data_IF_790659026177
#
_entry.id   IF_790659026177
#
_cell.length_a   1.000
_cell.length_b   1.000
_cell.length_c   1.000
_cell.angle_alpha   90.00
_cell.angle_beta   90.00
_cell.angle_gamma   90.00
#
_symmetry.space_group_name_H-M   'P 1'
#
loop_
_entity.id
_entity.type
_entity.pdbx_description
1 polymer ?
#
# COMPACT_ATOMS: atom_id res chain seq x y z
N UNK A 1 -8.83 4.68 21.93
CA UNK A 1 -7.36 4.61 20.56
C UNK A 1 -8.43 4.20 19.36
N UNK A 2 -8.15 5.32 18.45
CA UNK A 2 -8.71 5.64 17.13
C UNK A 2 -7.83 4.51 16.04
N UNK A 3 -8.53 3.92 15.47
CA UNK A 3 -7.47 3.19 14.02
C UNK A 3 -8.06 3.44 13.25
N UNK A 4 -7.30 3.02 12.24
CA UNK A 4 -7.21 3.43 10.95
C UNK A 4 -6.81 1.75 10.12
N UNK A 5 -7.62 1.89 9.08
CA UNK A 5 -6.67 0.80 7.96
C UNK A 5 -6.05 1.41 6.87
N UNK A 6 -5.05 1.18 6.17
CA UNK A 6 -4.40 1.53 5.28
C UNK A 6 -3.98 0.68 4.30
N UNK A 7 -4.79 1.12 3.06
CA UNK A 7 -4.90 0.15 1.74
C UNK A 7 -4.29 0.52 0.87
N UNK A 8 -3.10 -0.47 1.17
CA UNK A 8 -1.78 0.16 -0.32
C UNK A 8 -1.92 -0.46 -1.59
N UNK A 9 -1.92 0.59 -2.64
CA UNK A 9 -1.49 -0.03 -3.89
C UNK A 9 -2.28 -0.91 -4.58
N UNK A 10 -3.72 -1.19 -4.00
CA UNK A 10 -4.22 -2.04 -4.68
C UNK A 10 -4.87 -1.63 -6.21
N UNK A 11 -4.17 -1.63 -6.84
CA UNK A 11 -3.95 -1.06 -8.21
C UNK A 11 -4.04 -1.86 -9.81
N UNK A 12 -4.37 -1.64 -10.93
CA UNK A 12 -4.34 -2.04 -11.94
C UNK A 12 -3.17 -2.73 -12.35
N UNK A 13 -2.11 -2.17 -12.55
CA UNK A 13 -0.58 -2.32 -12.94
C UNK A 13 -0.02 -3.44 -12.07
N UNK A 14 -0.19 -3.80 -10.69
CA UNK A 14 0.30 -4.48 -9.80
C UNK A 14 -0.76 -5.89 -9.36
N UNK A 15 -1.72 -5.88 -10.53
CA UNK A 15 -2.33 -7.45 -10.58
C UNK A 15 -2.32 -8.01 -12.05
N UNK A 16 -2.60 -9.23 -12.17
CA UNK A 16 -2.94 -10.27 -13.07
C UNK A 16 -2.90 -9.29 -14.36
N UNK A 17 -2.36 -9.11 -15.65
CA UNK A 17 -2.88 -8.71 -16.64
C UNK A 17 -1.80 -6.91 -16.32
N UNK A 18 -1.33 -6.63 -15.64
CA UNK A 18 -1.11 -5.53 -15.38
C UNK A 18 0.67 -5.49 -15.75
N UNK A 19 1.33 -4.17 -15.52
CA UNK A 19 2.85 -3.74 -16.27
C UNK A 19 3.27 -4.43 -15.30
N UNK A 20 3.24 -4.36 -14.02
CA UNK A 20 4.32 -5.19 -12.97
C UNK A 20 3.80 -6.24 -11.68
N UNK A 21 2.71 -7.22 -12.80
CA UNK A 21 1.86 -8.20 -12.06
C UNK A 21 2.65 -8.51 -10.59
N UNK A 22 1.67 -8.64 -9.83
CA UNK A 22 2.50 -9.46 -8.40
C UNK A 22 0.81 -10.70 -8.46
N UNK A 23 1.88 -12.07 -8.43
CA UNK A 23 1.07 -13.12 -8.53
C UNK A 23 -0.21 -13.00 -7.05
N UNK A 24 -1.54 -13.21 -7.43
CA UNK A 24 -2.35 -13.00 -6.47
C UNK A 24 -2.91 -11.62 -6.01
N UNK A 25 -2.44 -10.53 -6.80
CA UNK A 25 -2.83 -9.19 -6.93
C UNK A 25 -4.08 -8.95 -6.80
N UNK A 26 -4.73 -9.54 -8.05
CA UNK A 26 -6.05 -9.49 -8.38
C UNK A 26 -7.02 -9.90 -6.85
N UNK A 27 -6.33 -11.20 -6.06
CA UNK A 27 -7.54 -11.70 -5.12
C UNK A 27 -7.62 -10.57 -3.72
N UNK A 28 -6.45 -9.64 -3.48
CA UNK A 28 -6.29 -8.94 -2.71
C UNK A 28 -7.75 -7.83 -2.37
N UNK A 29 -8.04 -7.24 -3.47
CA UNK A 29 -9.22 -6.50 -3.09
C UNK A 29 -10.25 -6.92 -2.81
N UNK A 30 -11.00 -8.25 -3.50
CA UNK A 30 -12.39 -9.03 -3.02
C UNK A 30 -11.66 -9.18 -1.39
N UNK A 31 -10.85 -9.45 -1.17
CA UNK A 31 -9.93 -10.13 0.01
C UNK A 31 -10.43 -9.17 1.30
N UNK A 32 -10.26 -7.74 0.87
CA UNK A 32 -10.04 -6.58 2.01
C UNK A 32 -11.62 -6.33 1.97
N UNK A 33 -12.29 -6.37 0.93
CA UNK A 33 -13.82 -5.67 0.91
C UNK A 33 -14.15 -6.99 1.60
N UNK A 34 -14.14 -7.91 2.25
CA UNK A 34 -14.77 -9.34 2.30
C UNK A 34 -14.33 -9.05 4.18
N UNK A 35 -13.41 -8.72 4.45
CA UNK A 35 -13.08 -8.29 5.92
C UNK A 35 -13.22 -6.97 6.10
N UNK A 36 -14.11 -6.17 5.63
CA UNK A 36 -14.82 -4.94 6.21
C UNK A 36 -15.75 -4.96 6.04
N UNK A 37 -16.62 -6.25 5.18
CA UNK A 37 -17.97 -6.43 5.66
C UNK A 37 -18.11 -7.01 6.83
N UNK A 38 -17.09 -7.36 7.68
CA UNK A 38 -16.92 -8.12 9.08
C UNK A 38 -17.01 -6.94 10.07
N UNK A 39 -17.19 -5.67 9.62
CA UNK A 39 -17.17 -4.60 9.98
C UNK A 39 -15.73 -4.42 11.56
N UNK A 40 -15.04 -4.73 11.56
CA UNK A 40 -13.35 -4.74 11.91
C UNK A 40 -13.39 -3.54 13.28
N UNK A 41 -13.94 -2.63 12.81
CA UNK A 41 -14.28 -1.25 13.87
C UNK A 41 -12.63 -0.61 13.53
N UNK A 42 -12.74 -0.37 12.39
CA UNK A 42 -11.96 1.14 11.88
C UNK A 42 -13.10 2.55 12.25
N UNK A 43 -12.31 3.13 12.57
CA UNK A 43 -12.32 4.84 12.09
C UNK A 43 -12.57 5.33 11.41
N UNK A 44 -11.30 4.95 10.94
CA UNK A 44 -10.97 5.62 8.93
C UNK A 44 -10.11 4.27 8.56
N UNK A 45 -10.99 4.05 7.21
CA UNK A 45 -9.78 3.74 6.05
C UNK A 45 -9.62 4.65 4.94
N UNK A 46 -8.39 4.61 4.70
CA UNK A 46 -7.79 5.11 3.56
C UNK A 46 -6.91 4.40 2.98
N UNK A 47 -6.77 5.04 1.66
CA UNK A 47 -5.73 3.92 0.08
C UNK A 47 -4.70 4.93 -0.14
N UNK A 48 -3.88 4.31 -0.62
CA UNK A 48 -2.37 4.82 -1.32
C UNK A 48 -2.73 4.63 -3.05
N UNK A 49 -2.08 5.04 -3.64
CA UNK A 49 -2.05 4.93 -5.17
C UNK A 49 -0.89 5.21 -5.26
N UNK A 50 0.30 4.55 -5.74
CA UNK A 50 1.23 4.68 -7.02
C UNK A 50 1.25 5.95 -8.26
N UNK A 51 1.66 6.68 -8.40
CA UNK A 51 1.06 7.66 -9.50
C UNK A 51 2.07 8.31 -9.98
N UNK A 52 2.61 8.04 -10.87
CA UNK A 52 3.71 8.50 -11.57
C UNK A 52 3.36 9.27 -13.02
N UNK A 53 3.72 10.52 -13.03
CA UNK A 53 3.85 11.49 -14.20
C UNK A 53 5.11 11.63 -14.62
N UNK A 54 6.47 11.23 -14.20
CA UNK A 54 7.71 11.82 -14.54
C UNK A 54 8.63 10.93 -13.55
N UNK A 55 9.19 9.85 -13.22
CA UNK A 55 9.64 9.24 -12.09
C UNK A 55 11.28 9.07 -12.13
N UNK A 56 11.73 9.50 -13.84
CA UNK A 56 13.09 9.42 -14.49
C UNK A 56 13.43 8.43 -14.17
N UNK A 57 14.90 7.60 -13.29
CA UNK A 57 15.43 6.42 -13.16
C UNK A 57 14.66 5.37 -13.05
N UNK A 58 13.19 5.76 -12.53
CA UNK A 58 12.62 4.94 -11.60
C UNK A 58 12.28 3.86 -12.85
N UNK A 59 11.92 4.21 -13.98
CA UNK A 59 11.43 3.34 -15.26
C UNK A 59 12.62 3.24 -16.51
N UNK A 60 12.41 1.96 -16.91
CA UNK A 60 13.71 1.69 -17.54
C UNK A 60 13.31 0.36 -18.68
N UNK A 61 13.08 0.44 -19.49
CA UNK A 61 13.13 -0.55 -20.38
C UNK A 61 13.60 -2.05 -20.16
N UNK A 62 14.81 -1.83 -19.56
CA UNK A 62 15.72 -3.51 -18.85
C UNK A 62 15.55 -2.84 -17.39
N UNK A 63 14.81 -3.26 -16.62
CA UNK A 63 14.48 -2.90 -15.25
C UNK A 63 15.10 -4.20 -14.51
N UNK A 64 15.62 -3.56 -13.37
CA UNK A 64 16.38 -4.81 -12.07
C UNK A 64 15.21 -5.49 -11.16
N UNK A 65 14.43 -4.38 -11.38
CA UNK A 65 13.20 -4.98 -10.69
C UNK A 65 13.72 -5.09 -8.83
N UNK A 66 14.46 -4.09 -8.71
CA UNK A 66 14.89 -3.69 -7.28
C UNK A 66 14.81 -1.89 -6.72
N UNK A 67 15.33 -1.22 -8.19
CA UNK A 67 15.47 0.27 -7.66
C UNK A 67 14.55 0.69 -9.52
N UNK A 68 14.73 0.23 -10.38
CA UNK A 68 14.10 0.01 -11.64
C UNK A 68 12.80 -0.77 -11.83
N UNK A 69 11.94 -0.14 -13.01
CA UNK A 69 10.91 -0.90 -12.93
C UNK A 69 10.27 -0.64 -14.39
N UNK A 70 9.76 -1.35 -14.97
CA UNK A 70 8.58 -1.20 -16.55
C UNK A 70 7.60 -0.14 -16.20
N UNK A 71 7.73 0.83 -17.30
CA UNK A 71 6.21 1.77 -17.02
C UNK A 71 5.02 1.23 -16.13
N UNK A 72 4.47 1.80 -15.42
CA UNK A 72 3.35 1.60 -14.60
C UNK A 72 2.95 2.56 -13.68
N UNK A 73 1.61 2.46 -13.62
CA UNK A 73 1.12 3.40 -12.55
C UNK A 73 0.92 4.96 -12.97
N UNK A 74 0.86 4.94 -14.89
CA UNK A 74 0.90 6.21 -15.22
C UNK A 74 0.16 6.85 -14.87
N UNK A 75 0.22 8.47 -14.42
CA UNK A 75 -0.92 9.79 -14.23
C UNK A 75 -1.90 9.46 -15.52
N UNK A 76 -3.48 9.03 -15.11
CA UNK A 76 -4.80 8.92 -15.94
C UNK A 76 -4.44 7.83 -16.60
N UNK A 77 -3.32 7.25 -16.94
CA UNK A 77 -3.27 5.63 -17.24
C UNK A 77 -4.16 4.13 -16.43
N UNK A 78 -5.79 3.27 -17.09
CA UNK A 78 -6.13 2.82 -16.36
C UNK A 78 -4.99 1.96 -15.34
N UNK A 79 -4.14 1.35 -15.81
CA UNK A 79 -2.97 1.11 -15.63
C UNK A 79 -2.80 1.32 -13.52
N UNK A 80 -3.04 2.70 -13.48
CA UNK A 80 -2.97 3.55 -12.19
C UNK A 80 -4.30 3.49 -11.58
N UNK A 81 -5.55 3.02 -12.20
CA UNK A 81 -6.86 2.99 -11.30
C UNK A 81 -7.19 1.78 -10.42
N UNK A 82 -7.56 1.86 -9.25
CA UNK A 82 -8.28 0.81 -8.62
C UNK A 82 -8.50 0.16 -9.19
N UNK A 83 -8.44 -1.30 -8.33
CA UNK A 83 -8.91 -2.47 -9.02
C UNK A 83 -10.20 -2.66 -8.87
N UNK A 84 -11.28 -2.80 -10.21
CA UNK A 84 -12.68 -2.47 -10.29
C UNK A 84 -13.19 -3.56 -8.72
N UNK A 85 -12.68 -4.26 -8.48
CA UNK A 85 -13.29 -5.49 -7.28
C UNK A 85 -13.32 -4.36 -6.27
N UNK A 86 -12.61 -3.21 -6.23
CA UNK A 86 -12.41 -2.60 -4.66
C UNK A 86 -13.43 -2.04 -4.48
N UNK A 87 -14.13 -2.15 -3.16
CA UNK A 87 -14.88 -1.31 -2.79
C UNK A 87 -14.27 0.17 -2.13
N UNK A 88 -14.06 0.99 -3.22
CA UNK A 88 -13.96 2.19 -3.07
C UNK A 88 -14.56 3.21 -2.07
N UNK A 89 -15.91 2.88 -1.79
CA UNK A 89 -17.02 3.49 -1.06
C UNK A 89 -16.71 4.20 0.43
N UNK A 90 -16.12 3.27 0.67
CA UNK A 90 -15.55 3.07 1.98
C UNK A 90 -14.42 4.09 2.46
N UNK A 91 -13.31 4.08 1.49
CA UNK A 91 -12.33 4.94 1.12
C UNK A 91 -12.84 6.63 1.79
N UNK A 92 -12.49 7.06 2.87
CA UNK A 92 -12.24 8.56 3.87
C UNK A 92 -11.52 9.46 2.67
N UNK A 93 -10.38 8.81 2.53
CA UNK A 93 -8.97 9.59 1.40
C UNK A 93 -8.43 8.19 0.68
N UNK A 94 -7.61 9.21 -0.61
CA UNK A 94 -7.01 8.63 -1.16
C UNK A 94 -5.44 9.42 -1.10
N UNK A 95 -4.11 8.91 -1.36
CA UNK A 95 -3.22 9.94 -1.25
C UNK A 95 -2.03 8.92 -2.03
N UNK A 96 -1.80 10.33 -3.10
CA UNK A 96 -1.18 9.45 -4.48
C UNK A 96 0.78 9.83 -4.15
N UNK A 97 1.07 8.93 -4.30
CA UNK A 97 2.97 9.02 -4.15
C UNK A 97 3.29 8.85 -5.46
N UNK A 98 5.16 9.20 -6.03
CA UNK A 98 5.58 8.86 -6.65
C UNK A 98 5.40 9.83 -7.82
N UNK A 99 4.81 11.16 -8.19
CA UNK A 99 4.49 11.68 -8.99
C UNK A 99 5.95 12.15 -9.90
N UNK A 100 7.06 12.42 -9.45
CA UNK A 100 8.32 12.57 -9.97
C UNK A 100 9.37 12.09 -8.91
N UNK A 101 9.05 10.66 -8.81
CA UNK A 101 9.96 10.16 -7.65
C UNK A 101 9.58 8.48 -7.56
N UNK A 102 10.59 7.60 -7.47
CA UNK A 102 9.89 6.28 -6.83
C UNK A 102 8.53 6.24 -6.28
N UNK A 103 8.58 6.44 -4.93
CA UNK A 103 6.90 6.92 -4.14
C UNK A 103 7.18 5.54 -3.99
N UNK A 104 7.36 4.54 -2.43
CA UNK A 104 7.48 3.67 -2.07
C UNK A 104 6.44 3.24 -0.83
N UNK A 105 6.81 4.71 0.06
CA UNK A 105 5.73 4.64 1.14
C UNK A 105 4.47 5.28 1.24
N UNK A 106 3.36 4.86 2.07
CA UNK A 106 2.37 5.66 1.26
C UNK A 106 2.40 6.84 2.69
N UNK A 107 3.83 7.08 3.19
CA UNK A 107 3.22 8.27 3.95
C UNK A 107 4.30 9.57 3.10
N UNK A 108 4.58 8.86 1.92
CA UNK A 108 5.28 9.92 1.34
C UNK A 108 3.74 10.45 0.36
N UNK A 109 3.02 9.84 0.26
CA UNK A 109 1.72 10.38 -0.16
C UNK A 109 0.86 11.63 0.33
N UNK A 110 0.08 12.35 -0.47
CA UNK A 110 -0.39 13.40 -0.61
C UNK A 110 -2.07 13.26 -0.48
N UNK A 111 -3.26 13.84 -0.48
CA UNK A 111 -4.67 13.91 -0.76
C UNK A 111 -4.56 14.63 -1.95
N UNK A 112 -5.93 14.77 -2.55
CA UNK A 112 -6.30 15.74 -3.25
C UNK A 112 -5.88 17.44 -3.03
N UNK A 113 -6.06 17.85 -1.69
CA UNK A 113 -5.78 18.94 -1.12
C UNK A 113 -4.31 19.13 -0.55
N UNK A 114 -2.86 18.48 -0.98
CA UNK A 114 -1.73 18.16 -1.07
C UNK A 114 -1.05 17.94 0.71
N UNK A 115 -2.63 17.22 1.62
CA UNK A 115 -2.25 16.84 3.15
C UNK A 115 -1.16 15.33 2.72
N UNK A 116 -0.40 15.38 3.73
CA UNK A 116 0.44 14.42 3.55
C UNK A 116 -0.29 13.15 4.35
N UNK A 117 -0.04 12.15 4.58
CA UNK A 117 -0.75 10.36 4.87
C UNK A 117 -0.77 10.80 6.39
N UNK A 118 0.42 11.32 7.07
CA UNK A 118 0.75 11.02 8.35
C UNK A 118 -0.03 12.28 9.43
N UNK A 119 -0.11 13.74 8.47
CA UNK A 119 -0.68 14.94 9.43
C UNK A 119 -2.62 14.35 9.21
N UNK A 120 -2.74 13.34 7.86
CA UNK A 120 -4.21 13.46 7.85
C UNK A 120 -4.52 12.77 9.41
N UNK A 121 -3.74 11.56 9.58
CA UNK A 121 -3.88 10.68 10.80
C UNK A 121 -4.18 11.34 11.98
N UNK A 122 -3.18 12.26 12.05
CA UNK A 122 -2.74 12.75 13.40
C UNK A 122 -3.49 13.78 13.32
N UNK A 123 -4.27 14.51 12.33
CA UNK A 123 -5.50 15.27 12.94
C UNK A 123 -6.32 14.86 13.47
N UNK A 124 -6.83 13.79 13.03
CA UNK A 124 -8.25 12.87 13.32
C UNK A 124 -7.73 12.09 14.71
N UNK A 125 -6.73 12.16 15.45
CA UNK A 125 -6.29 11.39 16.59
C UNK A 125 -5.89 9.75 16.13
N UNK A 126 -5.76 9.63 15.39
CA UNK A 126 -5.43 8.04 14.31
C UNK A 126 -3.98 7.68 15.40
N UNK A 127 -4.08 6.76 16.55
CA UNK A 127 -2.81 6.50 17.15
C UNK A 127 -2.90 5.07 17.19
N UNK A 128 -3.25 4.06 16.03
CA UNK A 128 -3.13 3.21 15.50
C UNK A 128 -3.42 2.65 14.04
N UNK A 129 -2.42 1.99 13.74
CA UNK A 129 -2.85 1.59 11.93
C UNK A 129 -2.75 0.03 11.57
N UNK A 130 -3.45 -0.07 10.60
CA UNK A 130 -3.54 -1.55 10.06
C UNK A 130 -3.02 -1.33 9.03
N UNK A 131 -1.79 -2.22 7.99
CA UNK A 131 -1.84 -1.95 6.68
C UNK A 131 -1.80 -3.58 6.27
N UNK A 132 -2.69 -3.30 4.71
CA UNK A 132 -2.85 -4.21 3.64
C UNK A 132 -2.89 -3.98 2.67
N UNK A 133 -2.71 -4.43 1.22
CA UNK A 133 -2.56 -4.51 -0.48
C UNK A 133 -1.05 -4.80 -0.57
N UNK A 134 -0.88 -4.22 -1.62
CA UNK A 134 0.30 -4.76 -2.69
C UNK A 134 1.65 -3.40 -2.47
N UNK A 135 2.93 -4.23 -2.95
CA UNK A 135 3.17 -5.98 -2.00
C UNK A 135 4.23 -5.63 -0.83
N UNK A 136 3.80 -6.59 -0.68
CA UNK A 136 4.06 -7.36 0.98
C UNK A 136 6.26 -7.18 1.20
N UNK A 137 6.29 -6.84 0.72
CA UNK A 137 8.08 -6.54 0.03
C UNK A 137 8.66 -5.79 -0.04
N UNK A 138 7.54 -4.90 -0.48
CA UNK A 138 7.78 -3.28 -1.04
C UNK A 138 6.95 -2.45 -0.43
N UNK A 139 5.80 -1.70 -0.89
CA UNK A 139 5.11 -0.95 -0.58
C UNK A 139 4.66 -0.90 0.62
N UNK A 140 4.51 -2.03 1.41
CA UNK A 140 3.43 -2.50 2.34
C UNK A 140 4.50 -2.46 3.28
N UNK A 141 5.48 -3.13 3.11
CA UNK A 141 6.72 -3.56 4.11
C UNK A 141 7.21 -1.51 4.77
N UNK A 142 7.68 -0.85 3.29
CA UNK A 142 7.98 0.27 3.87
C UNK A 142 6.68 1.16 4.49
N UNK A 143 5.47 1.51 4.42
CA UNK A 143 4.27 2.24 4.98
C UNK A 143 3.86 1.71 6.11
N UNK A 144 4.51 0.44 6.48
CA UNK A 144 4.87 -0.06 7.56
C UNK A 144 5.72 0.04 8.33
N UNK A 145 6.75 0.20 8.43
CA UNK A 145 8.29 0.80 9.31
C UNK A 145 8.46 2.37 9.27
N UNK A 146 7.50 3.12 8.05
CA UNK A 146 7.12 4.34 8.52
C UNK A 146 6.23 4.55 9.68
N UNK A 147 5.71 3.88 9.56
CA UNK A 147 3.84 4.07 10.38
C UNK A 147 4.74 3.91 11.62
N UNK A 148 5.22 3.28 11.86
CA UNK A 148 5.96 2.47 13.56
C UNK A 148 7.17 4.00 13.90
N UNK A 149 8.03 4.01 12.73
CA UNK A 149 9.04 5.18 12.89
C UNK A 149 8.18 6.55 13.19
N UNK A 150 6.78 6.84 13.10
CA UNK A 150 6.03 7.44 13.25
C UNK A 150 5.21 7.70 14.23
N UNK A 151 5.33 6.79 15.40
CA UNK A 151 4.96 6.54 16.70
C UNK A 151 3.62 5.77 16.57
N UNK A 152 3.29 5.25 15.52
CA UNK A 152 1.64 4.40 15.58
C UNK A 152 2.00 3.28 15.86
N UNK A 153 1.17 2.46 16.42
CA UNK A 153 0.89 1.13 16.69
C UNK A 153 0.80 0.75 15.37
N UNK A 154 1.55 -0.52 14.99
CA UNK A 154 0.91 -0.87 13.67
C UNK A 154 1.08 -2.08 13.41
N UNK A 155 0.36 -2.87 12.75
CA UNK A 155 -0.06 -4.54 12.41
C UNK A 155 -0.09 -4.37 10.84
N UNK A 156 0.80 -5.27 10.37
CA UNK A 156 0.43 -6.10 8.80
C UNK A 156 -0.58 -7.12 8.65
N UNK A 157 -1.85 -7.18 8.11
CA UNK A 157 -2.50 -8.09 8.19
C UNK A 157 -2.04 -9.14 6.99
N UNK A 158 -1.23 -9.96 7.14
CA UNK A 158 -0.61 -10.92 6.19
C UNK A 158 -1.56 -11.56 4.93
N UNK A 159 -2.13 -11.47 5.40
CA UNK A 159 -3.44 -12.69 4.76
C UNK A 159 -4.07 -12.05 3.76
N UNK A 160 -4.04 -10.45 3.73
CA UNK A 160 -4.83 -9.15 3.25
C UNK A 160 -3.75 -8.90 2.48
N UNK A 161 -2.26 -9.34 2.02
CA UNK A 161 -1.27 -8.88 0.95
C UNK A 161 -0.69 -9.92 0.26
N UNK A 162 -0.13 -9.18 -1.01
CA UNK A 162 0.58 -9.98 -1.88
C UNK A 162 1.55 -9.82 -2.34
N UNK A 163 2.61 -10.54 -2.29
CA UNK A 163 4.24 -10.49 -2.46
C UNK A 163 5.04 -10.77 -3.67
N UNK A 164 5.70 -9.70 -4.18
CA UNK A 164 6.64 -9.91 -5.74
C UNK A 164 7.14 -10.92 -5.80
N UNK A 165 7.83 -11.57 -4.62
CA UNK A 165 8.38 -12.90 -4.42
C UNK A 165 8.12 -13.80 -2.90
N UNK A 166 8.42 -15.10 -2.87
CA UNK A 166 8.18 -15.50 -2.04
C UNK A 166 9.47 -15.23 -0.95
N UNK A 167 10.65 -15.33 -1.57
CA UNK A 167 12.35 -15.34 -1.02
C UNK A 167 12.24 -13.41 -0.48
N UNK A 168 11.32 -13.01 -1.01
CA UNK A 168 11.22 -11.31 -0.47
C UNK A 168 10.64 -11.11 0.67
N UNK A 169 9.33 -11.54 0.41
CA UNK A 169 8.23 -11.76 1.26
C UNK A 169 8.62 -12.46 2.50
N UNK A 170 9.29 -13.41 3.08
CA UNK A 170 10.00 -13.69 4.31
C UNK A 170 11.08 -12.83 4.36
N UNK A 171 12.00 -12.24 3.81
CA UNK A 171 12.65 -11.44 4.50
C UNK A 171 12.02 -10.16 4.86
N UNK A 172 11.19 -9.75 4.49
CA UNK A 172 9.90 -8.74 4.53
C UNK A 172 9.40 -8.86 6.13
N UNK A 173 8.73 -9.71 5.76
CA UNK A 173 8.01 -9.89 7.06
C UNK A 173 9.48 -10.29 8.59
N UNK A 174 10.32 -10.81 8.96
CA UNK A 174 11.58 -10.75 9.68
C UNK A 174 11.70 -8.96 9.72
N UNK A 175 11.81 -8.24 8.41
CA UNK A 175 12.33 -7.00 9.38
C UNK A 175 11.26 -6.30 9.67
N UNK A 176 10.05 -6.47 9.03
CA UNK A 176 8.94 -5.63 9.79
C UNK A 176 9.11 -6.13 11.77
N UNK A 177 8.74 -7.18 11.58
CA UNK A 177 8.69 -7.57 12.97
C UNK A 177 9.82 -7.26 13.70
N UNK A 178 11.16 -7.18 13.23
CA UNK A 178 12.40 -6.72 14.08
C UNK A 178 12.46 -5.36 14.11
N UNK A 179 10.97 -4.58 13.64
CA UNK A 179 10.85 -3.52 13.54
C UNK A 179 9.81 -2.69 13.88
N UNK A 180 9.50 -4.14 15.16
CA UNK A 180 8.08 -3.77 16.22
C UNK A 180 6.78 -3.70 15.78
N UNK A 181 6.69 -4.28 14.02
CA UNK A 181 5.33 -4.55 13.97
C UNK A 181 4.66 -5.72 14.22
N UNK A 182 3.64 -6.11 14.53
CA UNK A 182 2.65 -6.99 14.81
C UNK A 182 2.28 -7.53 12.84
N UNK A 183 2.69 -8.75 13.11
CA UNK A 183 2.42 -9.56 11.95
C UNK A 183 0.67 -10.48 12.39
N UNK A 184 -0.17 -9.80 11.50
CA UNK A 184 -1.31 -10.72 12.15
C UNK A 184 -2.00 -11.76 10.78
N UNK A 185 -1.71 -13.28 11.33
CA UNK A 185 -2.10 -14.06 9.95
C UNK A 185 -0.83 -14.81 9.64
N UNK A 186 0.06 -14.27 10.07
CA UNK A 186 1.51 -15.03 9.75
C UNK A 186 1.53 -16.06 10.69
N UNK A 187 1.30 -17.66 9.95
CA UNK A 187 1.46 -18.72 10.10
C UNK A 187 3.18 -19.04 10.27
#
# INVERSE_FOLDING_TARGET
MVRALIIVDVQNDFCEGGSVPVAGGAAVAPAINAYLDDAPGYDYVVATQDFHIDPGDHFSDRPDYSSSWPAHCLAGSAGADFRPELDTTRVDAVFRKGAYAAGYSGFEGVDDNGTPLLEWLRRRGVDEVDVVGIATDHCVRRTAEDAARAGLTTRVLVHLTAAAAEDSAARALDEMRSAGIELVGAR
#
